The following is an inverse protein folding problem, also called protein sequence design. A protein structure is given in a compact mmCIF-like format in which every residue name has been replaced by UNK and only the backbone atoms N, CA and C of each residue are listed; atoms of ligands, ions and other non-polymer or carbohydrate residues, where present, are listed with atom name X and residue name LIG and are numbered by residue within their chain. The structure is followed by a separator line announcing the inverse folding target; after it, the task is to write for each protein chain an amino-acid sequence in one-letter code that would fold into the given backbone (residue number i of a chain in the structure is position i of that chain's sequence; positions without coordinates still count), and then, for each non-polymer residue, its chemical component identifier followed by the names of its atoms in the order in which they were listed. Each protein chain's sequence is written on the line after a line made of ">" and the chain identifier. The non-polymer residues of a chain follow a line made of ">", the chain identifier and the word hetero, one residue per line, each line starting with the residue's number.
data_IF_802422253303
#
_entry.id   IF_802422253303
#
_cell.length_a   1.000
_cell.length_b   1.000
_cell.length_c   1.000
_cell.angle_alpha   90.00
_cell.angle_beta   90.00
_cell.angle_gamma   90.00
#
_symmetry.space_group_name_H-M   'P 1'
#
loop_
_entity.id
_entity.type
_entity.pdbx_description
1 polymer ?
#
# COMPACT_ATOMS: atom_id res chain seq x y z
N UNK A 1 11.06 -14.25 -8.63
CA UNK A 1 10.35 -13.81 -6.74
C UNK A 1 10.67 -12.59 -6.71
N UNK A 2 9.24 -11.77 -5.97
CA UNK A 2 9.66 -9.98 -6.44
C UNK A 2 10.73 -10.21 -5.30
N UNK A 3 11.31 -9.07 -5.84
CA UNK A 3 12.11 -8.44 -4.50
C UNK A 3 12.15 -7.31 -4.26
N UNK A 4 10.91 -6.67 -3.55
CA UNK A 4 10.51 -5.15 -3.03
C UNK A 4 11.25 -4.94 -1.60
N UNK A 5 10.85 -3.90 -1.24
CA UNK A 5 11.44 -3.44 -0.07
C UNK A 5 10.25 -2.49 0.66
N UNK A 6 9.39 -3.15 1.69
CA UNK A 6 8.47 -2.14 2.27
C UNK A 6 8.87 -0.71 3.06
N UNK A 7 8.51 0.39 2.56
CA UNK A 7 9.09 1.48 3.11
C UNK A 7 8.17 2.46 3.88
N UNK A 8 7.11 1.72 4.02
CA UNK A 8 5.89 1.82 4.57
C UNK A 8 4.87 1.80 5.01
N UNK A 9 4.10 1.17 6.32
CA UNK A 9 3.07 -0.20 5.77
C UNK A 9 2.08 0.64 7.11
N UNK A 10 0.96 1.86 6.70
CA UNK A 10 -0.12 2.67 7.09
C UNK A 10 -1.29 2.04 7.11
N UNK A 11 -1.61 1.37 8.04
CA UNK A 11 -3.31 1.37 8.60
C UNK A 11 -4.09 2.51 9.01
N UNK A 12 -5.39 1.61 8.72
CA UNK A 12 -6.36 2.86 9.13
C UNK A 12 -6.58 2.32 10.54
N UNK A 13 -7.81 3.63 10.62
CA UNK A 13 -7.89 3.47 12.98
C UNK A 13 -8.36 2.31 13.20
N UNK A 14 -9.60 1.00 12.30
CA UNK A 14 -9.74 -0.15 12.65
C UNK A 14 -8.91 -1.08 12.40
N UNK A 15 -7.30 -0.62 11.46
CA UNK A 15 -6.45 -1.80 11.28
C UNK A 15 -6.86 -3.12 10.26
N UNK A 16 -8.07 -2.73 10.14
CA UNK A 16 -8.46 -3.73 9.07
C UNK A 16 -7.86 -3.36 7.38
N UNK A 17 -7.26 -2.72 6.82
CA UNK A 17 -6.98 -2.12 5.81
C UNK A 17 -5.15 -1.11 5.81
N UNK A 18 -4.62 -1.73 4.92
CA UNK A 18 -3.49 -1.24 5.30
C UNK A 18 -3.39 -1.23 3.85
N UNK A 19 -1.91 0.26 3.63
CA UNK A 19 -0.89 0.65 2.50
C UNK A 19 0.25 0.34 2.52
N UNK A 20 0.54 -0.87 1.64
CA UNK A 20 2.34 -0.45 1.74
C UNK A 20 2.99 0.30 0.71
N UNK A 21 3.64 1.15 0.81
CA UNK A 21 4.69 1.86 -0.42
C UNK A 21 5.72 1.09 -0.16
N UNK A 22 6.19 1.11 -1.11
CA UNK A 22 7.33 0.02 -1.85
C UNK A 22 8.24 0.02 -2.55
N UNK A 23 9.74 0.15 -2.29
CA UNK A 23 10.74 0.21 -3.60
C UNK A 23 10.95 -1.32 -4.52
N UNK A 24 11.03 -1.27 -5.72
CA UNK A 24 11.57 -2.29 -6.55
C UNK A 24 12.68 -2.64 -6.92
N UNK A 25 13.23 -3.36 -6.94
CA UNK A 25 14.58 -3.84 -8.19
C UNK A 25 15.12 -2.65 -8.51
N UNK A 26 13.95 -2.76 -9.79
CA UNK A 26 14.53 -1.23 -11.05
C UNK A 26 14.36 0.09 -9.97
N UNK A 27 14.48 0.10 -9.14
CA UNK A 27 14.17 1.85 -8.42
C UNK A 27 13.24 2.29 -8.37
N UNK A 28 12.04 1.77 -9.01
CA UNK A 28 11.30 2.65 -9.11
C UNK A 28 10.03 2.29 -8.02
N UNK A 29 9.26 2.82 -7.43
CA UNK A 29 8.33 2.71 -6.12
C UNK A 29 6.82 2.72 -6.91
N UNK A 30 6.11 2.00 -5.57
CA UNK A 30 4.83 1.70 -6.20
C UNK A 30 4.05 1.28 -4.91
N UNK A 31 2.88 1.35 -4.38
CA UNK A 31 1.63 0.97 -3.63
C UNK A 31 0.91 0.09 -4.05
N UNK A 32 0.48 -0.45 -2.94
CA UNK A 32 -0.63 -1.09 -2.60
C UNK A 32 -1.64 -1.31 -1.41
N UNK A 33 -3.04 -1.60 -1.71
CA UNK A 33 -3.74 -1.66 -0.96
C UNK A 33 -4.26 -2.99 -0.03
N UNK A 34 -4.29 -3.51 1.22
CA UNK A 34 -4.87 -4.79 1.79
C UNK A 34 -5.98 -4.21 2.59
N UNK A 35 -7.09 -5.61 2.51
CA UNK A 35 -8.04 -5.77 3.73
C UNK A 35 -7.31 -7.17 4.60
N UNK A 36 -7.99 -6.75 6.05
CA UNK A 36 -7.53 -8.13 6.43
C UNK A 36 -9.11 -8.28 7.03
N UNK A 37 -9.62 -9.17 7.17
CA UNK A 37 -11.00 -10.12 7.49
C UNK A 37 -10.83 -10.62 8.95
N UNK A 38 -11.52 -9.96 9.82
CA UNK A 38 -10.74 -10.65 11.62
C UNK A 38 -12.23 -11.58 11.74
N UNK A 39 -13.04 -12.10 10.38
CA UNK A 39 -13.87 -12.89 10.77
C UNK A 39 -13.53 -14.30 10.52
N UNK A 40 -12.85 -13.70 8.84
CA UNK A 40 -12.36 -15.27 8.23
C UNK A 40 -11.06 -15.71 8.55
N UNK A 41 -9.90 -15.57 9.61
CA UNK A 41 -8.71 -15.87 9.82
C UNK A 41 -8.10 -15.92 8.69
N UNK A 42 -7.96 -15.24 7.30
CA UNK A 42 -7.58 -15.92 6.33
C UNK A 42 -5.86 -14.52 6.60
N UNK A 43 -6.17 -13.73 7.09
CA UNK A 43 -5.04 -12.54 6.87
C UNK A 43 -4.85 -11.66 6.34
N UNK A 44 -4.15 -10.84 5.78
CA UNK A 44 -4.42 -10.01 4.60
C UNK A 44 -4.64 -10.32 3.51
N UNK A 45 -5.32 -9.59 2.35
CA UNK A 45 -5.28 -10.05 1.04
C UNK A 45 -5.50 -8.59 0.59
N UNK A 46 -4.79 -8.57 -0.95
CA UNK A 46 -4.89 -7.46 -2.24
C UNK A 46 -6.21 -7.04 -2.21
N UNK A 47 -6.45 -5.75 -1.92
CA UNK A 47 -7.88 -5.50 -2.82
C UNK A 47 -7.74 -4.68 -3.88
N UNK A 48 -6.47 -3.50 -4.13
CA UNK A 48 -6.56 -2.77 -4.66
C UNK A 48 -5.44 -3.31 -6.30
N UNK A 49 -5.49 -2.41 -7.22
CA UNK A 49 -4.52 -3.23 -8.27
C UNK A 49 -3.61 -1.90 -8.59
N UNK A 50 -3.12 -1.58 -7.38
CA UNK A 50 -2.19 -0.30 -7.73
C UNK A 50 -0.72 -1.12 -8.04
N UNK A 51 -0.02 -1.96 -7.28
CA UNK A 51 0.82 -2.70 -7.93
C UNK A 51 1.83 -2.75 -9.35
N UNK A 52 0.97 -2.78 -10.40
CA UNK A 52 1.09 -2.66 -11.59
C UNK A 52 1.54 -0.44 -11.64
N UNK A 53 1.22 -0.18 -11.33
CA UNK A 53 1.62 1.59 -11.53
C UNK A 53 3.41 1.83 -10.98
N UNK A 54 4.17 2.21 -11.51
CA UNK A 54 5.30 2.62 -11.09
C UNK A 54 5.47 4.48 -11.19
N UNK A 55 6.26 4.50 -9.51
CA UNK A 55 6.58 6.20 -9.54
C UNK A 55 7.83 6.44 -9.35
N UNK A 56 8.39 7.34 -9.48
CA UNK A 56 10.04 7.40 -9.44
C UNK A 56 10.60 7.88 -7.99
N UNK A 57 9.50 8.08 -7.67
CA UNK A 57 9.92 8.58 -5.87
C UNK A 57 9.00 8.29 -4.69
N UNK A 58 9.31 8.07 -3.64
CA UNK A 58 8.41 7.53 -2.36
C UNK A 58 7.47 8.40 -2.25
N UNK A 59 7.51 9.84 -2.58
CA UNK A 59 6.56 10.73 -2.34
C UNK A 59 5.57 11.01 -3.34
N UNK A 60 6.25 10.41 -4.43
CA UNK A 60 4.71 10.60 -5.32
C UNK A 60 3.93 9.23 -5.45
N UNK A 61 4.89 8.01 -4.78
CA UNK A 61 4.08 6.80 -4.65
C UNK A 61 3.10 7.15 -3.55
N UNK A 62 3.00 7.87 -2.60
CA UNK A 62 2.68 8.48 -1.60
C UNK A 62 1.55 9.01 -1.74
N UNK A 63 1.85 10.02 -2.80
CA UNK A 63 0.78 11.08 -2.52
C UNK A 63 -0.40 10.40 -3.93
N UNK A 64 0.32 9.69 -5.07
CA UNK A 64 -1.02 9.39 -5.47
C UNK A 64 -1.88 8.05 -4.68
N UNK A 65 -1.32 7.28 -3.63
CA UNK A 65 -2.26 6.52 -2.48
C UNK A 65 -2.76 7.35 -2.12
N UNK A 66 -2.53 8.87 -1.63
CA UNK A 66 -3.09 9.25 -0.71
C UNK A 66 -4.27 9.54 -1.74
N UNK A 67 -4.33 10.08 -2.86
CA UNK A 67 -5.24 10.49 -3.65
C UNK A 67 -6.65 9.18 -4.02
N UNK A 68 -5.78 8.20 -4.39
CA UNK A 68 -6.59 7.37 -4.71
C UNK A 68 -7.27 5.97 -3.60
N UNK A 69 -6.80 6.34 -2.48
CA UNK A 69 -7.23 5.38 -1.12
C UNK A 69 -8.04 6.52 0.02
N UNK A 70 -9.02 6.62 -0.49
CA UNK A 70 -9.91 7.52 0.49
C UNK A 70 -9.64 8.15 1.81
N UNK A 71 -9.59 7.14 3.09
CA UNK A 71 -9.27 6.89 4.22
C UNK A 71 -7.57 7.10 4.20
N UNK A 72 -6.69 6.95 3.40
CA UNK A 72 -5.21 7.25 3.81
C UNK A 72 -5.09 8.78 4.58
N UNK A 73 -5.17 9.06 3.80
CA UNK A 73 -5.32 11.11 4.16
C UNK A 73 -5.65 11.37 6.00
N UNK A 74 -6.29 10.64 6.06
CA UNK A 74 -6.94 11.04 7.34
C UNK A 74 -6.05 9.67 8.49
N UNK A 75 -5.42 9.57 8.37
CA UNK A 75 -4.57 8.67 9.34
C UNK A 75 -2.63 9.36 8.84
N UNK A 76 -2.53 10.03 7.92
CA UNK A 76 -1.32 10.41 7.21
C UNK A 76 -0.81 11.61 8.13
#
# INVERSE_FOLDING_TARGET
>A
MKKTITLKSINNYEKNKCVDIFKRKDNSFGFEEFRRDFESNTGWFCIGNYSEISFNSEKEATEEATRKIIWLKDVL
#
